data_IF_699991379350
#
_entry.id   IF_699991379350
#
_cell.length_a   1.000
_cell.length_b   1.000
_cell.length_c   1.000
_cell.angle_alpha   90.00
_cell.angle_beta   90.00
_cell.angle_gamma   90.00
#
_symmetry.space_group_name_H-M   'P 1'
#
loop_
_entity.id
_entity.type
_entity.pdbx_description
1 polymer ?
#
# COMPACT_ATOMS: atom_id res chain seq x y z
N UNK A 1 41.46 24.45 -16.43
CA UNK A 1 41.30 23.61 -15.57
C UNK A 1 40.32 23.70 -14.55
N UNK A 2 38.99 22.51 -14.84
CA UNK A 2 37.72 22.58 -13.93
C UNK A 2 38.17 22.23 -12.31
N UNK A 3 37.72 23.04 -11.63
CA UNK A 3 38.40 22.62 -10.32
C UNK A 3 37.25 21.54 -9.81
N UNK A 4 37.71 20.54 -8.92
CA UNK A 4 37.12 19.00 -8.35
C UNK A 4 36.88 19.63 -7.47
N UNK A 5 34.80 19.67 -7.37
CA UNK A 5 34.34 19.53 -6.22
C UNK A 5 34.64 18.65 -5.22
N UNK A 6 34.58 19.41 -4.01
CA UNK A 6 35.19 18.69 -2.50
C UNK A 6 34.19 17.97 -2.65
N UNK A 7 34.22 16.72 -1.53
CA UNK A 7 33.39 15.63 -0.88
C UNK A 7 32.50 16.50 -0.10
N UNK A 8 32.63 17.78 0.77
CA UNK A 8 31.68 18.40 1.21
C UNK A 8 31.07 19.32 0.16
N UNK A 9 31.52 19.39 -0.59
CA UNK A 9 30.43 20.36 -1.25
C UNK A 9 29.40 19.52 -2.52
N UNK A 10 30.08 17.98 -2.49
CA UNK A 10 28.90 17.34 -2.83
C UNK A 10 27.81 16.98 -1.49
N UNK A 11 28.03 16.91 -0.88
CA UNK A 11 27.52 16.28 0.73
C UNK A 11 26.41 17.53 0.53
N UNK A 12 26.75 18.65 0.74
CA UNK A 12 25.87 19.58 0.30
C UNK A 12 25.26 20.36 -0.56
N UNK A 13 25.53 19.88 -2.05
CA UNK A 13 24.77 19.67 -2.75
C UNK A 13 23.74 18.55 -3.38
N UNK A 14 23.77 17.50 -2.24
CA UNK A 14 22.89 16.46 -1.99
C UNK A 14 21.80 17.52 -1.54
N UNK A 15 20.45 17.71 -2.47
CA UNK A 15 19.12 18.25 -1.79
C UNK A 15 18.60 17.02 -0.83
N UNK A 16 18.64 17.20 0.88
CA UNK A 16 18.32 15.98 1.37
C UNK A 16 16.75 16.43 1.50
N UNK A 17 16.22 15.73 1.91
CA UNK A 17 14.75 15.67 1.98
C UNK A 17 14.32 17.15 2.90
N UNK A 18 14.99 17.28 3.76
CA UNK A 18 14.78 18.77 4.98
C UNK A 18 14.85 19.74 4.16
N UNK A 19 15.74 19.81 3.47
CA UNK A 19 16.09 21.32 2.60
C UNK A 19 14.88 21.77 1.69
N UNK A 20 14.41 20.73 1.27
CA UNK A 20 13.04 20.68 0.56
C UNK A 20 11.65 20.89 1.62
N UNK A 21 11.39 20.59 2.34
CA UNK A 21 10.88 20.47 3.77
C UNK A 21 10.72 22.62 4.54
N UNK A 22 11.62 22.70 4.27
CA UNK A 22 11.84 24.19 4.51
C UNK A 22 10.90 25.17 3.98
N UNK A 23 10.74 25.04 2.97
CA UNK A 23 9.43 25.50 1.75
C UNK A 23 8.26 25.30 1.63
N UNK A 24 7.97 24.25 2.22
CA UNK A 24 6.98 23.30 2.53
C UNK A 24 5.81 23.89 3.74
N UNK A 25 5.12 24.61 3.62
CA UNK A 25 3.72 25.49 3.68
C UNK A 25 3.21 24.66 5.01
N UNK A 26 3.34 25.22 6.08
CA UNK A 26 2.91 24.57 7.93
C UNK A 26 1.68 23.87 7.90
N UNK A 27 1.23 23.43 7.13
CA UNK A 27 -0.55 23.36 6.70
C UNK A 27 -0.54 22.05 5.80
N UNK A 28 -0.13 21.02 6.12
CA UNK A 28 -0.04 19.49 5.17
C UNK A 28 -1.44 18.98 6.42
N UNK A 29 -2.33 18.50 5.12
CA UNK A 29 -3.15 17.91 5.42
C UNK A 29 -2.59 16.30 6.38
N UNK A 30 -3.61 16.16 7.44
CA UNK A 30 -3.31 14.58 8.30
C UNK A 30 -3.15 13.56 7.18
N UNK A 31 -1.71 12.76 6.87
CA UNK A 31 -2.02 11.36 5.87
C UNK A 31 -2.54 10.48 6.90
N UNK A 32 -3.07 10.45 7.92
CA UNK A 32 -3.65 9.48 9.06
C UNK A 32 -4.77 8.78 8.28
N UNK A 33 -5.80 9.02 7.15
CA UNK A 33 -6.70 8.45 6.64
C UNK A 33 -6.26 7.86 5.67
N UNK A 34 -5.22 8.44 4.59
CA UNK A 34 -4.40 7.25 3.96
C UNK A 34 -3.75 6.46 4.08
N UNK A 35 -3.05 6.34 5.54
CA UNK A 35 -2.03 5.36 6.14
C UNK A 35 -2.92 3.92 6.33
N UNK A 36 -4.41 4.42 7.06
CA UNK A 36 -5.34 3.50 7.22
C UNK A 36 -5.52 2.85 6.65
N UNK A 37 -5.81 3.11 5.19
CA UNK A 37 -5.53 2.17 4.24
C UNK A 37 -4.81 1.60 3.78
N UNK A 38 -3.69 2.20 3.53
CA UNK A 38 -2.35 1.58 3.14
C UNK A 38 -2.32 0.21 4.47
N UNK A 39 -2.48 0.42 5.65
CA UNK A 39 -2.38 -0.63 6.97
C UNK A 39 -3.74 -1.81 6.72
N UNK A 40 -4.49 -1.48 6.13
CA UNK A 40 -5.71 -2.23 5.74
C UNK A 40 -5.35 -3.34 4.94
N UNK A 41 -4.59 -2.58 4.01
CA UNK A 41 -4.36 -3.33 2.66
C UNK A 41 -3.31 -4.59 2.71
N UNK A 42 -2.04 -3.88 3.94
CA UNK A 42 -1.08 -4.90 4.00
C UNK A 42 -1.24 -5.83 4.53
N UNK A 43 -2.57 -5.76 5.48
CA UNK A 43 -3.19 -6.62 6.61
C UNK A 43 -3.81 -8.24 5.88
N UNK A 44 -4.28 -7.45 4.72
CA UNK A 44 -5.26 -8.29 3.86
C UNK A 44 -4.23 -8.83 2.57
N UNK A 45 -2.99 -8.65 2.50
CA UNK A 45 -2.36 -9.35 1.74
C UNK A 45 -1.19 -10.04 2.68
N UNK A 46 -1.11 -9.43 3.73
CA UNK A 46 -0.30 -10.69 4.38
C UNK A 46 -1.32 -12.21 5.05
N UNK A 47 -2.59 -11.81 5.23
CA UNK A 47 -3.67 -13.29 5.20
C UNK A 47 -3.43 -13.65 4.10
N UNK A 48 -3.74 -12.85 2.84
CA UNK A 48 -3.87 -13.63 1.76
C UNK A 48 -2.57 -14.67 1.68
N UNK A 49 -1.57 -13.91 1.29
CA UNK A 49 -0.45 -14.76 1.34
C UNK A 49 0.26 -16.25 2.91
N UNK A 50 -0.45 -15.78 4.01
CA UNK A 50 -0.57 -17.22 4.98
C UNK A 50 -1.38 -17.81 4.62
N UNK A 51 -2.38 -17.84 4.15
CA UNK A 51 -3.64 -18.68 3.89
C UNK A 51 -3.25 -19.54 2.45
N UNK A 52 -2.49 -18.96 1.64
CA UNK A 52 -2.25 -19.43 0.52
C UNK A 52 -0.51 -20.33 0.47
N UNK A 53 0.58 -20.17 1.53
CA UNK A 53 1.00 -20.92 2.10
C UNK A 53 1.05 -22.20 2.54
N UNK A 54 -0.48 -21.81 3.46
CA UNK A 54 -0.98 -23.10 4.14
C UNK A 54 -1.93 -24.31 3.13
N UNK A 55 -2.24 -24.01 1.77
CA UNK A 55 -2.24 -24.62 0.86
C UNK A 55 -4.00 -23.91 0.56
N UNK A 56 -4.52 -22.99 1.20
CA UNK A 56 -5.64 -22.61 0.73
C UNK A 56 -5.68 -21.55 -0.34
N UNK A 57 -7.14 -21.15 -1.20
CA UNK A 57 -6.89 -20.24 -2.26
C UNK A 57 -8.17 -19.12 -0.91
N UNK A 58 -8.17 -18.04 -2.01
CA UNK A 58 -8.44 -16.77 -1.12
C UNK A 58 -8.72 -15.81 -2.87
N UNK A 59 -9.86 -14.97 -2.17
CA UNK A 59 -9.78 -14.15 -3.47
C UNK A 59 -10.67 -12.62 -2.51
N UNK A 60 -10.45 -11.48 -3.23
CA UNK A 60 -10.54 -9.99 -1.94
C UNK A 60 -11.87 -9.50 -2.99
N UNK A 61 -12.76 -9.32 -2.17
CA UNK A 61 -14.25 -8.60 -2.90
C UNK A 61 -14.34 -7.23 -1.87
N UNK A 62 -14.91 -6.32 -2.75
CA UNK A 62 -15.64 -5.09 -2.28
C UNK A 62 -17.19 -5.11 -2.04
N UNK A 63 -18.06 -5.62 -1.59
CA UNK A 63 -19.87 -5.31 -1.58
C UNK A 63 -19.80 -4.11 -0.38
N UNK A 64 -19.22 -3.83 0.47
CA UNK A 64 -19.16 -2.42 1.12
C UNK A 64 -19.43 -1.25 -0.01
N UNK A 65 -20.14 -0.43 0.55
CA UNK A 65 -21.26 -0.19 1.60
C UNK A 65 -22.49 -1.04 1.51
N UNK A 66 -22.83 -1.43 0.69
CA UNK A 66 -24.00 -2.00 0.57
C UNK A 66 -24.49 -2.65 1.71
N UNK A 67 -23.30 -3.72 2.14
CA UNK A 67 -23.75 -4.95 3.27
C UNK A 67 -23.20 -4.74 4.64
N UNK A 68 -22.50 -2.91 4.71
CA UNK A 68 -21.85 -2.58 6.02
C UNK A 68 -23.01 -2.56 7.30
N UNK A 69 -24.01 -1.78 6.68
CA UNK A 69 -25.21 -1.72 8.01
C UNK A 69 -25.47 -3.14 8.51
N UNK A 70 -26.16 -3.81 7.37
CA UNK A 70 -26.61 -5.15 7.91
C UNK A 70 -25.59 -6.18 8.32
N UNK A 71 -24.29 -5.98 8.09
CA UNK A 71 -23.17 -6.85 8.63
C UNK A 71 -22.80 -6.24 10.37
N UNK A 72 -22.86 -4.85 10.73
CA UNK A 72 -22.70 -4.02 11.81
C UNK A 72 -23.75 -4.66 12.81
N UNK A 73 -25.18 -4.32 12.25
CA UNK A 73 -26.32 -5.01 12.74
C UNK A 73 -26.07 -6.07 13.44
N UNK A 74 -26.24 -7.43 12.47
CA UNK A 74 -26.02 -8.88 12.36
C UNK A 74 -24.89 -9.13 13.69
N UNK A 75 -23.64 -8.62 13.23
CA UNK A 75 -22.72 -9.05 14.02
C UNK A 75 -22.27 -7.92 15.62
N UNK A 76 -22.88 -7.06 15.96
CA UNK A 76 -23.05 -6.48 16.64
C UNK A 76 -21.62 -5.43 16.94
N UNK A 77 -20.90 -5.16 15.16
CA UNK A 77 -19.42 -4.38 15.41
C UNK A 77 -19.89 -3.05 15.12
N UNK A 78 -19.11 -2.11 15.54
CA UNK A 78 -19.06 -0.77 16.14
C UNK A 78 -19.47 0.05 14.77
N UNK A 79 -20.15 1.27 14.87
CA UNK A 79 -20.68 1.39 13.82
C UNK A 79 -19.52 2.54 12.87
N UNK A 80 -18.63 3.18 14.22
CA UNK A 80 -17.60 3.66 13.83
C UNK A 80 -16.57 2.97 13.05
N UNK A 81 -16.52 1.62 12.81
CA UNK A 81 -15.51 0.58 12.05
C UNK A 81 -15.66 0.56 10.72
N UNK A 82 -15.39 0.95 9.72
CA UNK A 82 -15.55 1.03 8.46
C UNK A 82 -15.15 -0.13 7.85
N UNK A 83 -15.82 -0.97 6.93
CA UNK A 83 -15.67 -2.05 6.05
C UNK A 83 -14.94 -1.71 4.78
N UNK A 84 -13.43 -2.57 4.82
CA UNK A 84 -12.72 -2.27 3.69
C UNK A 84 -12.78 -2.88 2.59
N UNK A 85 -13.06 -4.50 2.81
CA UNK A 85 -12.61 -5.56 2.01
C UNK A 85 -13.22 -6.89 2.50
N UNK A 86 -13.31 -7.65 2.09
CA UNK A 86 -14.18 -9.25 2.42
C UNK A 86 -13.17 -10.01 1.80
N UNK A 87 -11.55 -10.80 2.35
CA UNK A 87 -11.05 -11.83 2.17
C UNK A 87 -12.12 -13.36 2.36
N UNK A 88 -12.41 -13.72 1.08
CA UNK A 88 -13.34 -15.25 1.10
C UNK A 88 -12.11 -15.90 0.47
N UNK A 89 -11.72 -17.21 1.30
CA UNK A 89 -10.96 -18.20 1.99
C UNK A 89 -11.57 -20.15 1.81
N UNK A 90 -10.78 -20.72 1.45
CA UNK A 90 -11.52 -22.16 1.07
C UNK A 90 -10.20 -22.90 0.71
N UNK A 91 -11.00 -24.36 0.59
CA UNK A 91 -10.24 -24.80 -0.51
C UNK A 91 -10.14 -24.54 -1.92
N UNK A 92 -9.14 -24.44 -2.86
CA UNK A 92 -8.78 -24.37 -3.51
C UNK A 92 -9.53 -25.45 -4.87
N UNK A 93 -10.45 -24.21 -5.64
CA UNK A 93 -11.64 -25.09 -6.75
C UNK A 93 -10.64 -25.13 -8.05
N UNK A 94 -9.38 -24.67 -8.17
CA UNK A 94 -9.02 -24.44 -9.72
C UNK A 94 -7.74 -24.13 -9.36
N UNK A 95 -6.81 -24.04 -10.66
CA UNK A 95 -5.79 -23.47 -10.39
C UNK A 95 -6.14 -21.38 -10.76
N UNK A 96 -5.50 -20.73 -10.55
CA UNK A 96 -5.31 -19.07 -10.94
C UNK A 96 -5.31 -19.20 -12.27
N UNK A 97 -6.12 -18.38 -13.18
CA UNK A 97 -6.01 -18.00 -14.47
C UNK A 97 -4.36 -16.95 -15.05
N UNK A 98 -4.42 -17.22 -16.28
CA UNK A 98 -2.90 -16.37 -16.42
C UNK A 98 -3.09 -14.40 -15.67
N UNK A 99 -1.97 -14.58 -15.20
CA UNK A 99 -1.56 -12.54 -14.87
C UNK A 99 -0.80 -11.98 -15.89
N UNK A 100 -1.36 -11.41 -16.49
CA UNK A 100 -0.32 -10.18 -17.37
C UNK A 100 -0.14 -9.01 -16.43
N UNK A 101 0.99 -9.11 -16.72
CA UNK A 101 1.89 -7.65 -15.95
C UNK A 101 2.41 -6.95 -16.73
N UNK A 102 2.47 -5.15 -16.74
CA UNK A 102 3.27 -4.30 -17.48
C UNK A 102 4.92 -4.81 -17.70
N UNK A 103 5.21 -3.98 -18.65
CA UNK A 103 6.83 -3.44 -18.78
C UNK A 103 7.51 -3.55 -17.52
N UNK A 104 8.47 -3.70 -17.30
CA UNK A 104 8.91 -3.18 -16.02
C UNK A 104 10.21 -2.66 -16.61
N UNK A 105 10.09 -1.43 -17.27
CA UNK A 105 11.04 -0.32 -17.74
C UNK A 105 9.98 0.56 -17.60
N UNK A 106 8.75 0.57 -17.72
CA UNK A 106 7.48 1.39 -17.49
C UNK A 106 7.15 1.35 -15.69
N UNK A 107 7.61 0.79 -15.07
CA UNK A 107 7.27 0.39 -13.36
C UNK A 107 8.57 0.90 -12.72
N UNK A 108 10.01 0.99 -13.40
CA UNK A 108 11.15 0.69 -12.23
C UNK A 108 11.86 1.38 -12.94
N UNK A 109 12.27 2.65 -12.53
CA UNK A 109 13.46 3.94 -12.72
C UNK A 109 14.75 3.38 -11.60
N UNK A 110 16.01 2.97 -12.23
CA UNK A 110 17.03 2.82 -11.61
C UNK A 110 17.91 4.22 -12.15
N UNK A 111 18.06 5.19 -11.18
CA UNK A 111 19.24 6.54 -11.59
C UNK A 111 20.57 6.14 -10.17
N UNK A 112 21.37 6.28 -11.02
CA UNK A 112 22.80 6.14 -10.42
C UNK A 112 23.89 5.17 -11.41
N UNK A 113 25.08 5.53 -11.17
CA UNK A 113 26.08 4.15 -10.99
C UNK A 113 26.79 4.30 -9.84
#
# INVERSE_FOLDING_TARGET
>A
MAASKTFMDAVKTRRTYYQINKEASSKLPSPFPQWSEHTSAMHQYVLWTALEAEGFGANLQHYNPIIDQKAQTHWKIPMTWSLKAQLVFGGRAGEPGEKQFQPIEERVFVHGK
#
